data_IF_356065037785
#
_entry.id   IF_356065037785
#
_cell.length_a   1.000
_cell.length_b   1.000
_cell.length_c   1.000
_cell.angle_alpha   90.00
_cell.angle_beta   90.00
_cell.angle_gamma   90.00
#
_symmetry.space_group_name_H-M   'P 1'
#
loop_
_entity.id
_entity.type
_entity.pdbx_description
1 polymer ?
#
# COMPACT_ATOMS: atom_id res chain seq x y z
N UNK A 1 33.61 -21.68 -15.92
CA UNK A 1 33.31 -21.32 -14.64
C UNK A 1 33.19 -20.33 -13.88
N UNK A 2 34.16 -19.43 -13.36
CA UNK A 2 34.88 -18.68 -12.94
C UNK A 2 34.29 -17.06 -13.52
N UNK A 3 34.21 -16.94 -14.73
CA UNK A 3 33.33 -15.65 -14.95
C UNK A 3 32.08 -16.25 -14.68
N UNK A 4 31.01 -16.85 -14.68
CA UNK A 4 29.85 -16.87 -14.16
C UNK A 4 29.60 -16.36 -12.70
N UNK A 5 30.52 -17.10 -11.90
CA UNK A 5 30.80 -16.69 -10.48
C UNK A 5 31.04 -15.37 -10.61
N UNK A 6 32.10 -14.88 -11.41
CA UNK A 6 32.65 -13.13 -10.81
C UNK A 6 31.31 -12.49 -11.46
N UNK A 7 30.80 -12.60 -12.26
CA UNK A 7 29.22 -12.11 -12.78
C UNK A 7 28.15 -11.92 -11.83
N UNK A 8 28.10 -12.89 -10.85
CA UNK A 8 26.81 -13.06 -10.72
C UNK A 8 26.73 -12.53 -9.34
N UNK A 9 28.66 -12.66 -8.78
CA UNK A 9 29.13 -11.74 -7.51
C UNK A 9 28.81 -10.62 -7.46
N UNK A 10 29.22 -9.86 -9.12
CA UNK A 10 29.37 -8.05 -9.07
C UNK A 10 27.94 -8.10 -9.24
N UNK A 11 26.85 -9.09 -9.65
CA UNK A 11 25.24 -8.45 -9.93
C UNK A 11 24.95 -8.12 -8.31
N UNK A 12 24.88 -9.74 -7.13
CA UNK A 12 24.92 -9.66 -5.90
C UNK A 12 24.93 -8.18 -5.41
N UNK A 13 26.48 -7.79 -5.90
CA UNK A 13 27.02 -6.66 -4.84
C UNK A 13 26.36 -5.24 -4.95
N UNK A 14 25.97 -5.66 -6.63
CA UNK A 14 25.33 -3.85 -6.83
C UNK A 14 23.61 -4.05 -6.66
N UNK A 15 23.23 -5.55 -6.75
CA UNK A 15 22.08 -5.14 -6.17
C UNK A 15 22.09 -4.64 -4.04
N UNK A 16 22.94 -5.58 -4.02
CA UNK A 16 23.21 -4.78 -1.85
C UNK A 16 23.50 -3.46 -1.87
N UNK A 17 24.19 -2.48 -2.66
CA UNK A 17 24.47 -1.13 -3.21
C UNK A 17 23.33 -0.59 -3.36
N UNK A 18 22.99 -0.63 -4.54
CA UNK A 18 21.45 -0.28 -4.94
C UNK A 18 20.25 0.05 -3.64
N UNK A 19 20.11 -1.22 -2.76
CA UNK A 19 19.67 -1.17 -1.71
C UNK A 19 19.61 -0.71 -0.55
N UNK A 20 20.84 -0.40 -0.16
CA UNK A 20 21.46 -0.10 0.85
C UNK A 20 21.22 1.88 0.98
N UNK A 21 21.56 2.13 -0.81
CA UNK A 21 21.10 3.48 -0.72
C UNK A 21 19.90 4.16 -1.05
N UNK A 22 18.58 3.39 -1.64
CA UNK A 22 17.72 3.57 -1.25
C UNK A 22 17.78 3.56 -0.36
N UNK A 23 17.93 2.65 0.79
CA UNK A 23 17.53 2.90 1.92
C UNK A 23 17.78 4.06 3.35
N UNK A 24 18.64 4.58 2.54
CA UNK A 24 19.44 5.70 3.01
C UNK A 24 18.89 7.32 2.56
N UNK A 25 18.35 6.77 1.59
CA UNK A 25 17.67 8.42 0.85
C UNK A 25 16.38 7.97 1.29
N UNK A 26 15.60 7.10 1.76
CA UNK A 26 14.58 6.83 2.43
C UNK A 26 14.42 7.79 3.54
N UNK A 27 15.74 7.25 4.72
CA UNK A 27 15.73 7.94 6.02
C UNK A 27 15.62 9.45 5.69
N UNK A 28 16.60 9.67 4.78
CA UNK A 28 16.93 11.40 4.62
C UNK A 28 15.99 11.96 3.99
N UNK A 29 14.65 11.49 3.49
CA UNK A 29 13.57 11.89 3.03
C UNK A 29 12.08 11.79 4.10
N UNK A 30 12.26 10.82 5.04
CA UNK A 30 11.27 10.90 5.71
C UNK A 30 11.42 12.32 6.57
N UNK A 31 12.64 12.40 7.06
CA UNK A 31 13.01 13.48 8.26
C UNK A 31 11.93 14.95 7.82
N UNK A 32 12.46 15.44 6.34
CA UNK A 32 12.09 16.76 6.02
C UNK A 32 10.21 16.78 5.71
N UNK A 33 9.92 15.44 5.86
CA UNK A 33 8.40 15.21 5.14
C UNK A 33 7.59 14.84 6.37
N UNK A 34 8.25 14.81 7.32
CA UNK A 34 7.63 14.68 8.52
C UNK A 34 7.61 16.51 9.07
N UNK A 35 8.25 16.97 9.10
CA UNK A 35 8.67 18.45 9.18
C UNK A 35 7.34 18.91 8.49
N UNK A 36 7.63 18.72 7.27
CA UNK A 36 6.23 19.31 6.52
C UNK A 36 4.78 19.14 6.97
N UNK A 37 4.45 18.13 7.14
CA UNK A 37 3.48 17.15 7.63
C UNK A 37 3.31 18.25 8.84
N UNK A 38 3.95 17.94 9.88
CA UNK A 38 3.53 18.59 11.04
C UNK A 38 3.25 20.22 10.67
N UNK A 39 4.14 21.11 10.12
CA UNK A 39 3.90 22.54 10.30
C UNK A 39 2.91 22.83 9.07
N UNK A 40 2.20 21.86 8.70
CA UNK A 40 0.94 21.53 7.56
C UNK A 40 -0.33 21.38 8.38
N UNK A 41 -0.42 20.58 9.52
CA UNK A 41 -1.58 20.25 10.10
C UNK A 41 -1.40 21.35 11.14
N UNK A 42 -0.38 21.95 12.00
CA UNK A 42 -0.28 22.92 12.83
C UNK A 42 -0.88 24.21 12.11
N UNK A 43 -0.68 24.65 10.84
CA UNK A 43 -1.22 25.41 10.28
C UNK A 43 -2.51 25.40 9.51
N UNK A 44 -2.90 24.51 9.28
CA UNK A 44 -4.44 23.87 9.32
C UNK A 44 -5.12 24.15 10.26
N UNK A 45 -5.08 23.77 11.48
CA UNK A 45 -5.50 23.89 12.79
C UNK A 45 -5.82 25.29 13.14
N UNK A 46 -4.87 26.28 13.00
CA UNK A 46 -5.33 28.10 12.38
C UNK A 46 -6.91 28.50 12.03
N UNK A 47 -7.88 28.71 12.69
CA UNK A 47 -8.77 29.29 12.45
C UNK A 47 -9.05 30.28 11.95
N UNK A 48 -8.13 31.42 11.87
CA UNK A 48 -7.67 32.69 11.28
C UNK A 48 -7.38 32.59 9.62
N UNK A 49 -6.65 31.17 9.48
CA UNK A 49 -6.26 31.11 8.33
C UNK A 49 -7.84 31.64 7.04
N UNK A 50 -7.05 32.21 6.28
CA UNK A 50 -8.11 32.54 5.07
C UNK A 50 -8.08 31.20 4.36
N UNK A 51 -9.51 31.51 3.51
CA UNK A 51 -10.07 30.44 2.44
C UNK A 51 -8.61 29.89 1.46
N UNK A 52 -8.14 30.51 0.99
CA UNK A 52 -7.44 30.47 -0.39
C UNK A 52 -5.74 29.75 0.13
N UNK A 53 -5.46 30.59 1.56
CA UNK A 53 -4.30 30.33 2.06
C UNK A 53 -4.17 28.67 2.49
N UNK A 54 -5.90 28.34 3.17
CA UNK A 54 -6.12 27.09 3.77
C UNK A 54 -6.25 26.01 2.64
N UNK A 55 -6.75 26.36 1.65
CA UNK A 55 -7.11 25.60 0.42
C UNK A 55 -5.29 24.85 -0.26
N UNK A 56 -4.07 25.57 -0.09
CA UNK A 56 -3.12 25.91 -0.41
C UNK A 56 -2.74 24.72 0.28
N UNK A 57 -2.67 25.08 1.66
CA UNK A 57 -2.34 24.18 2.66
C UNK A 57 -2.43 22.57 2.90
N UNK A 58 -3.78 22.68 2.52
CA UNK A 58 -4.43 21.17 2.20
C UNK A 58 -3.59 20.59 0.98
N UNK A 59 -3.48 20.77 0.45
CA UNK A 59 -2.69 20.60 -0.74
C UNK A 59 -1.28 20.38 -0.86
N UNK A 60 -0.53 20.96 -0.01
CA UNK A 60 0.96 20.78 0.43
C UNK A 60 0.72 19.53 1.47
N UNK A 61 0.07 19.63 2.75
CA UNK A 61 -0.02 18.60 3.50
C UNK A 61 -0.85 17.25 2.49
N UNK A 62 -1.26 17.39 1.36
CA UNK A 62 -1.95 15.90 0.98
C UNK A 62 -0.66 15.47 0.03
N UNK A 63 0.42 16.44 -0.44
CA UNK A 63 1.56 15.99 -1.21
C UNK A 63 2.29 15.33 -0.41
N UNK A 64 2.78 16.02 0.79
CA UNK A 64 3.99 15.37 1.71
C UNK A 64 3.25 14.34 2.54
N UNK A 65 2.35 14.11 2.73
CA UNK A 65 1.44 12.82 2.87
C UNK A 65 1.82 11.60 1.83
N UNK A 66 1.51 11.69 0.37
CA UNK A 66 1.84 11.05 -0.43
C UNK A 66 2.99 10.80 -1.03
N UNK A 67 4.07 11.55 -0.43
CA UNK A 67 5.13 11.41 -0.41
C UNK A 67 5.81 10.93 0.59
N UNK A 68 5.42 10.73 2.03
CA UNK A 68 5.66 10.04 2.71
C UNK A 68 5.32 8.42 2.78
N UNK A 69 4.26 8.13 1.86
CA UNK A 69 3.71 6.97 2.01
C UNK A 69 4.94 6.55 0.77
N UNK A 70 5.11 6.74 -0.40
CA UNK A 70 6.00 6.59 -1.24
C UNK A 70 7.49 6.11 -0.97
N UNK A 71 7.69 6.75 -0.01
CA UNK A 71 9.18 6.74 0.80
C UNK A 71 9.37 5.17 1.67
N UNK A 72 8.02 5.08 2.40
CA UNK A 72 7.88 3.88 3.16
C UNK A 72 7.61 2.87 2.27
N UNK A 73 6.78 2.71 1.53
CA UNK A 73 6.98 1.71 0.24
C UNK A 73 8.14 1.21 -0.47
N UNK A 74 9.19 2.12 -0.74
CA UNK A 74 9.98 2.07 -0.95
C UNK A 74 11.10 1.70 -0.04
N UNK A 75 11.12 1.87 1.37
CA UNK A 75 11.66 0.89 2.53
C UNK A 75 11.74 -0.26 2.50
N UNK A 76 10.02 -0.67 2.77
CA UNK A 76 9.99 -1.94 2.95
C UNK A 76 9.79 -2.70 1.57
N UNK A 77 10.04 -2.34 0.60
CA UNK A 77 10.48 -3.11 -0.75
C UNK A 77 11.98 -4.03 -0.54
N UNK A 78 13.20 -2.15 0.07
CA UNK A 78 14.32 -2.93 -0.02
C UNK A 78 14.75 -3.69 1.05
N UNK A 79 14.01 -3.47 2.40
CA UNK A 79 13.98 -4.33 3.49
C UNK A 79 13.52 -5.94 3.08
N UNK A 80 12.58 -5.98 2.29
CA UNK A 80 11.77 -7.23 1.58
C UNK A 80 13.34 -7.99 0.78
N UNK A 81 13.48 -6.85 -0.08
CA UNK A 81 14.59 -7.84 -1.21
C UNK A 81 16.14 -8.12 -0.51
N UNK A 82 16.43 -7.26 0.70
CA UNK A 82 17.31 -7.45 1.60
C UNK A 82 17.87 -9.06 2.74
N UNK A 83 16.11 -9.65 2.42
CA UNK A 83 15.90 -10.35 3.73
C UNK A 83 15.83 -10.07 4.94
N UNK A 84 16.00 -8.77 5.21
CA UNK A 84 16.40 -8.20 6.73
C UNK A 84 14.71 -8.09 6.98
N UNK A 85 13.68 -8.28 6.13
CA UNK A 85 12.66 -7.97 6.92
C UNK A 85 12.32 -9.30 8.00
N UNK A 86 11.60 -8.54 9.27
CA UNK A 86 11.62 -9.06 10.58
C UNK A 86 10.05 -9.26 10.44
N UNK A 87 9.10 -10.49 10.54
CA UNK A 87 7.98 -10.20 10.95
C UNK A 87 7.31 -10.54 12.08
N UNK A 88 6.85 -9.90 12.78
CA UNK A 88 6.07 -10.05 13.89
C UNK A 88 5.19 -10.60 14.13
N UNK A 89 5.05 -12.32 14.29
CA UNK A 89 4.39 -13.25 13.65
C UNK A 89 3.70 -13.49 15.54
N UNK A 90 2.33 -13.31 15.51
CA UNK A 90 1.41 -13.35 16.63
C UNK A 90 0.18 -14.76 16.27
N UNK A 91 -0.50 -14.60 17.27
CA UNK A 91 -2.15 -15.65 16.81
C UNK A 91 -3.00 -14.37 16.93
N UNK A 92 -3.68 -14.13 15.49
CA UNK A 92 -4.29 -12.78 15.20
C UNK A 92 -5.45 -13.68 14.48
N UNK A 93 -6.78 -12.38 15.61
CA UNK A 93 -8.07 -12.61 14.52
C UNK A 93 -7.87 -12.12 13.21
N UNK A 94 -7.84 -12.57 12.00
CA UNK A 94 -7.53 -11.69 10.61
C UNK A 94 -8.85 -11.29 10.19
N UNK A 95 -10.41 -11.72 10.83
CA UNK A 95 -11.46 -11.17 10.32
C UNK A 95 -11.53 -10.28 10.85
N UNK A 96 -11.06 -9.59 12.32
CA UNK A 96 -11.10 -8.33 13.22
C UNK A 96 -10.29 -7.34 12.51
N UNK A 97 -8.92 -7.90 11.95
CA UNK A 97 -8.11 -7.02 11.34
C UNK A 97 -8.64 -6.61 10.00
N UNK A 98 -9.37 -7.54 9.43
CA UNK A 98 -9.85 -7.20 7.90
C UNK A 98 -10.92 -5.95 7.83
N UNK A 99 -11.94 -6.36 8.92
CA UNK A 99 -12.84 -5.81 9.34
C UNK A 99 -12.98 -4.32 9.64
N UNK A 100 -11.94 -4.12 10.41
CA UNK A 100 -11.81 -2.59 11.34
C UNK A 100 -10.92 -2.03 9.93
N UNK A 101 -10.36 -2.57 8.94
CA UNK A 101 -9.37 -1.83 7.79
C UNK A 101 -10.44 -1.42 6.99
N UNK A 102 -11.72 -2.57 6.58
CA UNK A 102 -12.48 -2.28 5.80
C UNK A 102 -13.48 -0.75 5.88
N UNK A 103 -14.09 -1.20 7.07
CA UNK A 103 -14.59 -0.19 8.15
C UNK A 103 -13.97 1.31 7.98
N UNK A 104 -12.89 1.36 8.61
CA UNK A 104 -11.74 2.69 8.35
C UNK A 104 -11.62 3.15 7.10
N UNK A 105 -11.29 2.46 5.74
CA UNK A 105 -11.10 3.01 4.73
C UNK A 105 -13.00 2.68 3.93
N UNK A 106 -13.99 2.13 4.20
CA UNK A 106 -15.10 2.49 3.47
C UNK A 106 -15.23 4.08 3.83
N UNK A 107 -15.25 5.05 5.03
CA UNK A 107 -14.99 6.52 5.13
C UNK A 107 -14.63 7.21 3.98
N UNK A 108 -13.31 7.07 4.35
CA UNK A 108 -12.29 7.88 2.99
C UNK A 108 -12.79 7.60 1.62
N UNK A 109 -13.34 6.26 1.10
CA UNK A 109 -14.07 5.85 -0.26
C UNK A 109 -15.45 7.24 -0.28
N UNK A 110 -15.84 6.71 0.59
CA UNK A 110 -17.21 7.61 0.57
C UNK A 110 -17.00 8.83 0.08
N UNK A 111 -16.08 9.65 0.39
CA UNK A 111 -15.74 11.40 0.39
C UNK A 111 -15.52 11.19 -1.20
N UNK A 112 -14.93 10.46 -1.53
CA UNK A 112 -14.30 9.97 -3.04
C UNK A 112 -15.82 9.26 -4.08
N UNK A 113 -17.04 9.22 -3.20
CA UNK A 113 -17.95 8.91 -3.78
C UNK A 113 -17.79 6.96 -4.40
N UNK A 114 -17.36 6.57 -3.68
CA UNK A 114 -16.74 4.99 -4.16
C UNK A 114 -17.85 4.24 -2.45
N UNK A 115 -18.93 3.58 -3.56
CA UNK A 115 -19.13 2.40 -1.94
C UNK A 115 -18.30 1.55 -1.82
N UNK A 116 -18.00 1.02 -0.29
CA UNK A 116 -17.39 -0.35 -0.34
C UNK A 116 -18.37 -0.94 0.73
N UNK A 117 -18.76 -2.05 -0.02
CA UNK A 117 -19.10 -3.17 0.55
C UNK A 117 -18.64 -4.42 1.40
N UNK A 118 -19.02 -4.37 2.54
CA UNK A 118 -18.40 -6.12 3.59
C UNK A 118 -19.53 -6.76 2.95
N UNK A 119 -19.09 -8.16 2.49
CA UNK A 119 -20.32 -9.35 2.37
C UNK A 119 -19.98 -9.78 3.46
N UNK A 120 -20.31 -9.98 4.72
CA UNK A 120 -20.62 -10.70 5.62
C UNK A 120 -20.64 -12.49 5.41
N UNK A 121 -19.82 -13.63 6.06
CA UNK A 121 -19.79 -15.00 5.81
C UNK A 121 -20.08 -15.30 7.25
N UNK A 122 -20.87 -15.94 7.32
CA UNK A 122 -21.78 -16.43 9.19
C UNK A 122 -20.03 -17.58 9.30
N UNK A 123 -19.51 -18.12 8.23
CA UNK A 123 -18.59 -19.15 9.04
C UNK A 123 -17.08 -18.84 9.63
N UNK A 124 -17.14 -19.74 11.08
CA UNK A 124 -15.56 -19.19 11.50
C UNK A 124 -14.22 -19.21 11.01
N UNK A 125 -13.83 -18.34 11.38
CA UNK A 125 -12.36 -18.15 11.12
C UNK A 125 -12.10 -18.31 11.86
N UNK A 126 -10.86 -19.41 12.18
CA UNK A 126 -9.82 -19.67 13.01
C UNK A 126 -8.71 -18.50 13.09
N UNK A 127 -8.25 -18.13 14.45
CA UNK A 127 -6.84 -17.20 14.81
C UNK A 127 -5.61 -17.97 13.62
N UNK A 128 -4.99 -17.54 13.27
CA UNK A 128 -3.93 -17.91 12.56
C UNK A 128 -2.59 -16.71 13.02
N UNK A 129 -1.08 -17.66 12.94
CA UNK A 129 0.04 -17.22 13.40
C UNK A 129 0.79 -16.14 12.00
N UNK A 130 0.60 -14.96 12.25
CA UNK A 130 0.83 -13.68 11.33
C UNK A 130 0.94 -12.24 12.00
N UNK A 131 1.85 -11.71 11.02
CA UNK A 131 1.96 -10.18 11.70
C UNK A 131 0.82 -9.79 11.23
N UNK A 132 -0.06 -8.85 11.87
CA UNK A 132 -1.25 -8.45 11.72
C UNK A 132 -1.17 -7.14 11.05
N UNK A 133 -0.15 -6.41 11.67
CA UNK A 133 0.24 -5.06 10.87
C UNK A 133 0.37 -4.84 9.29
N UNK A 134 1.42 -6.44 9.01
CA UNK A 134 1.48 -6.20 7.81
C UNK A 134 0.30 -6.70 6.97
N UNK A 135 0.02 -7.73 7.34
CA UNK A 135 -1.61 -7.72 6.76
C UNK A 135 -2.32 -6.58 6.46
N UNK A 136 -2.65 -5.79 7.35
CA UNK A 136 -3.43 -5.10 7.62
C UNK A 136 -3.15 -3.99 6.19
N UNK A 137 -1.62 -3.82 6.03
CA UNK A 137 -0.67 -3.28 4.90
C UNK A 137 -1.14 -3.53 3.74
N UNK A 138 -1.13 -5.06 3.60
CA UNK A 138 -1.26 -5.83 2.53
C UNK A 138 -3.14 -5.41 2.15
N UNK A 139 -3.99 -5.12 2.72
CA UNK A 139 -5.22 -5.19 2.31
C UNK A 139 -5.33 -3.70 2.38
N UNK A 140 -4.95 -2.74 3.07
CA UNK A 140 -4.95 -1.07 2.14
C UNK A 140 -3.85 -1.06 0.91
N UNK A 141 -2.92 -1.72 0.96
CA UNK A 141 -2.64 -1.69 -0.60
C UNK A 141 -3.64 -2.05 -1.69
N UNK A 142 -4.43 -3.57 -1.58
CA UNK A 142 -5.47 -3.79 -2.36
C UNK A 142 -6.78 -3.27 -2.89
N UNK A 143 -6.83 -2.76 -1.70
CA UNK A 143 -8.04 -1.60 -0.98
C UNK A 143 -7.89 -0.32 -2.03
N UNK A 144 -6.62 0.36 -1.66
CA UNK A 144 -6.17 1.23 -2.63
C UNK A 144 -6.37 1.34 -4.06
N UNK A 145 -5.60 0.19 -4.73
CA UNK A 145 -5.75 -0.58 -5.76
C UNK A 145 -6.99 -0.33 -6.61
N UNK A 146 -7.94 -1.04 -5.59
CA UNK A 146 -9.18 -1.19 -6.24
C UNK A 146 -10.24 -0.03 -6.20
N UNK A 147 -9.64 0.88 -5.48
CA UNK A 147 -10.11 2.51 -5.36
C UNK A 147 -9.63 3.20 -6.93
N UNK A 148 -8.50 3.25 -7.05
CA UNK A 148 -7.74 4.08 -8.07
C UNK A 148 -7.37 3.26 -9.35
N UNK A 149 -8.18 2.09 -9.63
CA UNK A 149 -8.25 1.30 -10.94
C UNK A 149 -9.59 1.41 -10.93
N UNK A 150 -10.22 1.07 -9.87
CA UNK A 150 -11.70 0.52 -10.31
C UNK A 150 -13.05 1.37 -10.07
N UNK A 151 -12.29 3.00 -9.79
CA UNK A 151 -13.15 3.94 -9.02
C UNK A 151 -14.27 4.27 -9.85
N UNK A 152 -14.46 4.34 -11.92
CA UNK A 152 -15.58 4.68 -12.18
C UNK A 152 -16.57 3.81 -12.49
N UNK A 153 -16.52 2.14 -11.56
CA UNK A 153 -17.56 1.61 -11.48
C UNK A 153 -18.29 1.96 -9.78
N UNK A 154 -17.87 2.92 -9.31
CA UNK A 154 -17.71 3.61 -7.61
C UNK A 154 -18.41 2.48 -7.01
N UNK A 155 -18.19 1.29 -7.10
CA UNK A 155 -18.39 0.25 -6.07
C UNK A 155 -17.09 -0.81 -5.66
N UNK A 156 -16.75 -1.74 -4.43
CA UNK A 156 -15.75 -2.08 -3.73
C UNK A 156 -16.57 -3.58 -3.40
N UNK A 157 -16.52 -4.55 -3.37
CA UNK A 157 -16.90 -5.52 -2.69
C UNK A 157 -15.77 -5.90 -2.07
N UNK A 158 -15.93 -6.37 -0.63
CA UNK A 158 -14.94 -7.22 0.53
C UNK A 158 -15.51 -8.15 1.15
N UNK A 159 -15.22 -9.15 1.30
CA UNK A 159 -15.38 -10.12 1.61
C UNK A 159 -13.92 -10.96 2.62
N UNK A 160 -14.10 -11.63 3.68
CA UNK A 160 -13.29 -13.11 4.38
C UNK A 160 -14.03 -13.91 4.50
N UNK A 161 -13.39 -15.34 3.78
CA UNK A 161 -13.79 -17.00 4.49
C UNK A 161 -12.77 -17.62 5.27
N UNK A 162 -13.23 -19.25 5.01
CA UNK A 162 -12.42 -20.17 5.50
C UNK A 162 -12.68 -21.02 4.27
N UNK A 163 -12.33 -21.40 3.79
CA UNK A 163 -12.17 -22.31 2.56
C UNK A 163 -10.50 -23.44 2.11
N UNK A 164 -10.87 -24.81 2.37
CA UNK A 164 -9.71 -25.32 2.07
C UNK A 164 -8.66 -25.12 3.32
N UNK A 165 -8.76 -25.19 4.43
CA UNK A 165 -8.20 -24.84 5.62
C UNK A 165 -6.83 -23.25 5.11
N UNK A 166 -8.11 -22.58 4.65
CA UNK A 166 -7.11 -21.32 4.29
C UNK A 166 -7.84 -20.15 4.37
N UNK A 167 -7.04 -18.97 5.25
CA UNK A 167 -8.66 -17.87 4.92
C UNK A 167 -8.27 -16.98 3.85
N UNK A 168 -9.62 -16.52 3.10
CA UNK A 168 -9.33 -16.14 1.80
C UNK A 168 -9.95 -14.47 2.06
N UNK A 169 -9.57 -13.91 1.33
CA UNK A 169 -9.75 -12.52 1.24
C UNK A 169 -10.10 -11.57 0.39
N UNK A 170 -11.15 -11.82 -0.41
CA UNK A 170 -11.41 -11.43 -1.40
C UNK A 170 -11.87 -9.71 -1.55
N UNK A 171 -11.75 -8.80 -2.42
CA UNK A 171 -11.47 -7.63 -2.93
C UNK A 171 -11.66 -7.57 -4.49
N UNK A 172 -13.19 -6.78 -4.83
CA UNK A 172 -13.72 -7.17 -6.37
C UNK A 172 -13.77 -5.61 -6.19
N UNK A 173 -13.15 -4.74 -7.46
CA UNK A 173 -13.75 -3.77 -8.17
C UNK A 173 -14.34 -3.85 -9.42
N UNK A 174 -15.17 -2.73 -9.83
CA UNK A 174 -16.11 -2.89 -11.00
C UNK A 174 -15.72 -1.77 -11.95
N UNK A 175 -14.54 -1.84 -12.32
CA UNK A 175 -13.74 -0.83 -13.22
C UNK A 175 -13.54 -1.75 -14.26
N UNK A 176 -12.63 -1.27 -15.27
CA UNK A 176 -12.56 -1.52 -16.24
C UNK A 176 -12.16 -3.28 -16.91
N UNK A 177 -11.08 -3.41 -15.58
CA UNK A 177 -10.33 -4.48 -15.65
C UNK A 177 -8.96 -4.45 -16.16
N UNK A 178 -8.15 -5.36 -16.24
CA UNK A 178 -6.72 -5.28 -16.68
C UNK A 178 -6.96 -6.03 -18.24
N UNK A 179 -6.16 -5.89 -18.97
CA UNK A 179 -5.66 -6.22 -20.31
C UNK A 179 -5.10 -7.60 -20.14
N UNK A 180 -5.39 -8.67 -20.85
CA UNK A 180 -4.96 -9.90 -20.96
C UNK A 180 -3.26 -9.88 -21.16
N UNK A 181 -3.06 -8.86 -21.85
CA UNK A 181 -1.71 -8.84 -22.12
C UNK A 181 -0.51 -8.10 -21.05
N UNK A 182 -1.22 -7.35 -19.70
CA UNK A 182 -1.01 -6.88 -18.93
C UNK A 182 -1.08 -8.03 -17.72
N UNK A 183 -1.59 -8.60 -17.77
CA UNK A 183 -2.07 -9.77 -16.53
C UNK A 183 -0.92 -10.42 -16.14
N UNK A 184 -0.09 -11.00 -16.57
CA UNK A 184 1.49 -11.14 -16.44
C UNK A 184 2.45 -10.35 -16.18
N UNK A 185 2.39 -9.09 -16.13
CA UNK A 185 3.06 -7.83 -15.66
C UNK A 185 2.59 -7.32 -14.85
N UNK A 186 1.46 -7.50 -14.14
CA UNK A 186 1.18 -6.01 -13.12
C UNK A 186 1.64 -6.87 -12.15
N UNK A 187 1.80 -7.93 -11.77
CA UNK A 187 2.46 -8.71 -10.53
C UNK A 187 4.32 -8.20 -10.86
N UNK A 188 5.11 -7.37 -11.45
CA UNK A 188 6.08 -7.23 -11.50
C UNK A 188 6.42 -5.56 -11.39
N UNK A 189 7.96 -5.87 -10.29
CA UNK A 189 8.01 -4.14 -9.53
C UNK A 189 8.34 -3.27 -10.56
N UNK A 190 8.04 -2.03 -10.10
CA UNK A 190 7.71 -1.02 -11.11
C UNK A 190 6.76 -0.62 -12.08
N UNK A 191 5.92 -2.06 -12.23
CA UNK A 191 5.23 -1.79 -13.38
C UNK A 191 3.60 -1.02 -13.07
N UNK A 192 3.64 -0.28 -14.32
CA UNK A 192 2.25 0.81 -14.60
C UNK A 192 1.60 0.59 -15.78
N UNK A 193 0.34 -0.39 -15.58
CA UNK A 193 -0.24 -0.87 -16.91
C UNK A 193 -0.51 0.64 -17.79
N UNK A 194 -1.08 0.36 -18.69
CA UNK A 194 -1.94 1.53 -19.32
C UNK A 194 -2.55 2.82 -18.77
N UNK A 195 -3.20 2.34 -17.75
CA UNK A 195 -4.01 3.11 -16.62
C UNK A 195 -3.21 4.52 -16.58
N UNK A 196 -4.00 5.75 -16.25
CA UNK A 196 -3.16 7.23 -16.26
C UNK A 196 -3.24 7.38 -14.49
N UNK A 197 -3.63 5.98 -13.42
CA UNK A 197 -3.82 6.38 -12.48
C UNK A 197 -2.29 6.58 -11.69
N UNK A 198 -2.08 7.20 -10.49
CA UNK A 198 -0.86 7.66 -10.02
C UNK A 198 -0.70 6.52 -8.86
N UNK A 199 0.43 5.81 -9.33
CA UNK A 199 0.97 4.93 -8.78
C UNK A 199 3.01 5.07 -8.43
N UNK A 200 3.15 4.21 -7.53
CA UNK A 200 4.80 3.88 -7.50
C UNK A 200 4.77 2.35 -8.25
N UNK A 201 3.93 1.35 -8.74
CA UNK A 201 3.91 0.26 -8.95
C UNK A 201 4.33 -1.04 -8.25
N UNK A 202 4.57 -0.27 -7.36
CA UNK A 202 5.55 -1.55 -6.40
C UNK A 202 3.93 -2.48 -5.20
N UNK A 203 3.27 -1.53 -5.06
CA UNK A 203 1.77 -2.23 -4.21
C UNK A 203 1.32 -3.48 -4.45
N UNK A 204 1.61 -4.17 -5.78
CA UNK A 204 1.29 -5.56 -6.14
C UNK A 204 2.42 -6.30 -5.80
N UNK A 205 3.49 -6.16 -5.99
CA UNK A 205 4.83 -6.17 -5.93
C UNK A 205 5.75 -7.09 -4.68
N UNK A 206 4.89 -6.20 -3.29
CA UNK A 206 5.20 -6.60 -2.07
C UNK A 206 3.79 -7.71 -1.72
#
# INVERSE_FOLDING_TARGET
>A
ADTINEMSTKISQNEKMQAEFISQLSHELRTPLTVINGWSETLLADERMDDETRQGMKIISSEAKRLTGMVTELLDFTRMQDGRMTLNVELTDIRSEFEDTVYMYSSRLAQDGITLEYLENDGDIPEIPCDGQRLRQVFLNVLDNAAKHGGEGKRIEASISYEDEKVVVRIRDFGPGIPEDELGLVKKKFYKGSSKARGTGIGLAV
#
